data_IF_234174753329
#
_entry.id   IF_234174753329
#
_cell.length_a   1.000
_cell.length_b   1.000
_cell.length_c   1.000
_cell.angle_alpha   90.00
_cell.angle_beta   90.00
_cell.angle_gamma   90.00
#
_symmetry.space_group_name_H-M   'P 1'
#
loop_
_entity.id
_entity.type
_entity.pdbx_description
1 polymer ?
#
# COMPACT_ATOMS: atom_id res chain seq x y z
N UNK A 1 7.39 -13.54 -60.69
CA UNK A 1 7.34 -13.64 -59.21
C UNK A 1 6.21 -12.68 -58.28
N UNK A 2 5.17 -13.30 -58.00
CA UNK A 2 4.25 -13.22 -57.47
C UNK A 2 4.18 -11.75 -56.70
N UNK A 3 3.38 -10.90 -56.83
CA UNK A 3 3.32 -9.50 -55.98
C UNK A 3 2.30 -9.79 -54.60
N UNK A 4 2.67 -10.30 -53.60
CA UNK A 4 1.85 -10.25 -52.25
C UNK A 4 0.93 -9.23 -52.14
N UNK A 5 0.03 -9.48 -52.48
CA UNK A 5 -0.98 -7.98 -51.97
C UNK A 5 -1.42 -8.42 -49.98
N UNK A 6 -0.66 -8.23 -49.40
CA UNK A 6 -1.01 -7.97 -47.98
C UNK A 6 -1.96 -6.71 -47.51
N UNK A 7 -3.24 -7.20 -47.93
CA UNK A 7 -4.26 -6.34 -47.59
C UNK A 7 -4.51 -6.41 -46.25
N UNK A 8 -3.60 -5.25 -45.40
CA UNK A 8 -3.90 -4.89 -43.86
C UNK A 8 -4.99 -4.52 -43.67
N UNK A 9 -5.95 -5.47 -42.97
CA UNK A 9 -7.50 -5.56 -42.56
C UNK A 9 -7.14 -4.48 -41.30
N UNK A 10 -7.19 -2.97 -41.54
CA UNK A 10 -7.64 -1.89 -40.91
C UNK A 10 -9.27 -1.75 -40.62
N UNK A 11 -9.19 -2.18 -39.45
CA UNK A 11 -10.77 -2.41 -38.39
C UNK A 11 -11.01 -0.62 -38.48
N UNK A 12 -10.41 0.48 -38.66
CA UNK A 12 -10.69 1.76 -39.07
C UNK A 12 -11.81 1.50 -40.49
N UNK A 13 -12.40 1.03 -40.94
CA UNK A 13 -12.79 1.20 -42.23
C UNK A 13 -14.62 0.44 -42.12
N UNK A 14 -15.15 -0.10 -40.91
CA UNK A 14 -16.02 -0.78 -40.48
C UNK A 14 -16.54 -0.42 -39.07
N UNK A 15 -17.70 -0.50 -38.99
CA UNK A 15 -18.97 0.33 -38.11
C UNK A 15 -17.95 -0.03 -36.89
N UNK A 16 -17.92 1.26 -35.54
CA UNK A 16 -17.61 1.30 -34.28
C UNK A 16 -18.01 0.49 -33.32
N UNK A 17 -19.34 -0.11 -34.18
CA UNK A 17 -20.43 -1.07 -32.91
C UNK A 17 -19.71 -2.39 -33.02
N UNK A 18 -19.13 -3.37 -33.87
CA UNK A 18 -18.32 -4.45 -34.11
C UNK A 18 -17.29 -4.76 -33.24
N UNK A 19 -16.31 -3.51 -33.56
CA UNK A 19 -15.18 -3.54 -33.03
C UNK A 19 -15.44 -3.67 -31.07
N UNK A 20 -16.16 -2.95 -30.86
CA UNK A 20 -16.62 -2.77 -29.47
C UNK A 20 -17.23 -4.15 -28.75
N UNK A 21 -18.23 -4.60 -29.32
CA UNK A 21 -18.65 -5.82 -29.18
C UNK A 21 -17.34 -7.15 -29.26
N UNK A 22 -16.54 -6.85 -30.04
CA UNK A 22 -15.67 -8.21 -30.12
C UNK A 22 -14.43 -8.30 -29.00
N UNK A 23 -14.32 -6.81 -28.52
CA UNK A 23 -13.17 -7.13 -27.49
C UNK A 23 -14.06 -6.94 -25.97
N UNK A 24 -15.15 -6.36 -26.15
CA UNK A 24 -16.00 -6.84 -24.94
C UNK A 24 -16.26 -8.24 -24.25
N UNK A 25 -16.30 -9.30 -25.67
CA UNK A 25 -16.57 -10.58 -25.51
C UNK A 25 -14.93 -11.55 -25.17
N UNK A 26 -14.13 -10.27 -25.98
CA UNK A 26 -12.77 -10.97 -24.96
C UNK A 26 -12.54 -10.88 -23.93
N UNK A 27 -12.73 -10.11 -23.20
CA UNK A 27 -12.69 -9.20 -21.75
C UNK A 27 -13.49 -10.16 -21.39
N UNK A 28 -14.67 -10.47 -21.29
CA UNK A 28 -15.35 -11.36 -20.82
C UNK A 28 -14.91 -12.77 -20.44
N UNK A 29 -14.55 -13.19 -21.96
CA UNK A 29 -13.91 -14.65 -21.24
C UNK A 29 -12.77 -14.46 -20.98
N UNK A 30 -11.52 -14.32 -21.23
CA UNK A 30 -10.86 -14.25 -20.80
C UNK A 30 -10.10 -13.28 -19.46
N UNK A 31 -11.45 -12.83 -18.96
CA UNK A 31 -11.13 -12.12 -17.43
C UNK A 31 -10.30 -11.23 -17.18
N UNK A 32 -10.03 -10.61 -18.46
CA UNK A 32 -8.56 -9.47 -18.53
C UNK A 32 -9.27 -8.22 -18.95
N UNK A 33 -9.38 -7.27 -18.24
CA UNK A 33 -9.43 -6.22 -18.74
C UNK A 33 -8.25 -5.29 -19.64
N UNK A 34 -9.39 -4.67 -20.68
CA UNK A 34 -7.89 -3.53 -21.49
C UNK A 34 -7.93 -2.36 -21.03
N UNK A 35 -6.95 -2.29 -20.42
CA UNK A 35 -6.60 -0.76 -20.06
C UNK A 35 -6.79 0.55 -20.82
N UNK A 36 -7.76 1.65 -20.57
CA UNK A 36 -7.71 2.88 -21.70
C UNK A 36 -6.74 3.12 -22.67
N UNK A 37 -5.38 3.38 -22.45
CA UNK A 37 -3.97 3.36 -22.82
C UNK A 37 -4.03 2.12 -23.79
N UNK A 38 -4.63 1.24 -24.01
CA UNK A 38 -3.82 0.01 -24.89
C UNK A 38 -5.69 0.16 -25.56
N UNK A 39 -6.13 0.48 -25.07
CA UNK A 39 -7.93 0.47 -26.13
C UNK A 39 -7.53 1.96 -27.01
N UNK A 40 -6.71 2.96 -26.95
CA UNK A 40 -6.12 4.25 -27.54
C UNK A 40 -5.96 3.31 -28.80
N UNK A 41 -4.64 2.40 -28.56
CA UNK A 41 -4.19 2.13 -30.14
C UNK A 41 -4.28 0.89 -30.54
N UNK A 42 -5.12 -0.24 -30.46
CA UNK A 42 -5.60 -1.09 -31.10
C UNK A 42 -6.57 -0.46 -31.99
N UNK A 43 -6.26 -0.75 -33.24
CA UNK A 43 -7.28 -0.12 -34.15
C UNK A 43 -7.17 -1.67 -35.28
N UNK A 44 -6.52 -2.81 -35.01
CA UNK A 44 -6.57 -3.99 -35.86
C UNK A 44 -6.88 -5.27 -34.73
N UNK A 45 -7.52 -6.31 -35.67
CA UNK A 45 -7.95 -7.30 -34.35
C UNK A 45 -7.03 -8.20 -34.43
N UNK A 46 -5.40 -7.97 -34.96
CA UNK A 46 -3.70 -8.57 -34.91
C UNK A 46 -3.46 -7.72 -33.44
N UNK A 47 -4.15 -6.48 -33.58
CA UNK A 47 -3.14 -6.19 -31.99
C UNK A 47 -4.36 -5.94 -30.80
N UNK A 48 -5.33 -7.06 -30.93
CA UNK A 48 -5.51 -7.47 -29.68
C UNK A 48 -5.68 -8.75 -29.64
N UNK A 49 -5.38 -9.43 -30.84
CA UNK A 49 -4.87 -10.99 -30.38
C UNK A 49 -3.33 -11.18 -29.76
N UNK A 50 -2.52 -10.12 -30.32
CA UNK A 50 -1.29 -9.55 -29.79
C UNK A 50 -0.95 -9.61 -28.21
N UNK A 51 -1.99 -8.50 -27.68
CA UNK A 51 -2.76 -8.11 -26.41
C UNK A 51 -2.82 -9.64 -25.41
N UNK A 52 -4.04 -10.22 -25.81
CA UNK A 52 -4.33 -11.71 -24.87
C UNK A 52 -3.04 -12.68 -25.13
N UNK A 53 -2.46 -12.63 -26.25
CA UNK A 53 -1.43 -13.63 -26.59
C UNK A 53 -0.34 -13.51 -25.28
N UNK A 54 -0.10 -11.94 -25.23
CA UNK A 54 0.81 -11.64 -24.11
C UNK A 54 0.71 -12.19 -22.42
N UNK A 55 2.14 -13.06 -21.80
CA UNK A 55 1.57 -13.04 -20.57
C UNK A 55 1.38 -11.84 -19.45
N UNK A 56 0.71 -11.48 -18.97
CA UNK A 56 0.41 -10.89 -17.69
C UNK A 56 1.27 -11.07 -16.37
N UNK A 57 1.59 -10.73 -15.72
CA UNK A 57 2.10 -11.54 -14.82
C UNK A 57 2.11 -10.20 -13.72
N UNK A 58 1.24 -10.71 -12.45
CA UNK A 58 0.35 -10.43 -10.84
C UNK A 58 1.55 -10.19 -10.08
N UNK A 59 2.56 -10.84 -10.17
CA UNK A 59 3.31 -11.31 -8.79
C UNK A 59 5.00 -10.08 -9.10
N UNK A 60 5.40 -9.82 -8.02
CA UNK A 60 6.18 -8.59 -7.84
C UNK A 60 7.63 -9.08 -8.02
N UNK A 61 8.62 -8.48 -8.49
CA UNK A 61 9.81 -9.40 -8.36
C UNK A 61 10.54 -9.69 -7.12
N UNK A 62 10.15 -9.09 -5.87
CA UNK A 62 10.16 -9.62 -4.82
C UNK A 62 10.03 -11.13 -4.30
N UNK A 63 8.38 -11.15 -5.17
CA UNK A 63 7.88 -12.81 -4.38
C UNK A 63 8.39 -13.90 -5.83
N UNK A 64 9.16 -13.06 -6.68
CA UNK A 64 9.64 -14.27 -7.22
C UNK A 64 10.99 -14.75 -7.17
N UNK A 65 11.97 -13.50 -6.47
CA UNK A 65 12.88 -13.90 -6.27
C UNK A 65 12.88 -14.99 -4.59
N UNK A 66 11.77 -15.27 -4.25
CA UNK A 66 11.48 -15.89 -2.81
C UNK A 66 11.33 -17.31 -3.35
N UNK A 67 10.76 -17.86 -4.13
CA UNK A 67 10.26 -19.03 -5.19
C UNK A 67 11.67 -19.84 -6.17
N UNK A 68 12.46 -18.83 -6.03
CA UNK A 68 13.70 -19.42 -6.63
C UNK A 68 14.60 -20.22 -5.43
N UNK A 69 15.73 -20.85 -5.98
CA UNK A 69 16.79 -21.96 -4.92
C UNK A 69 17.58 -20.42 -4.60
N UNK A 70 17.41 -20.18 -3.41
CA UNK A 70 18.32 -19.10 -2.70
C UNK A 70 19.36 -19.87 -2.21
N UNK A 71 20.44 -19.19 -2.63
CA UNK A 71 22.10 -19.74 -1.25
C UNK A 71 21.75 -19.77 -0.39
N UNK A 72 22.46 -20.58 0.63
CA UNK A 72 22.11 -21.18 1.86
C UNK A 72 22.33 -20.02 3.21
N UNK A 73 23.06 -19.20 2.71
CA UNK A 73 23.61 -18.00 3.38
C UNK A 73 22.08 -16.47 2.70
N UNK A 74 21.76 -17.39 1.64
CA UNK A 74 20.34 -15.59 1.49
C UNK A 74 19.54 -16.23 2.36
N UNK A 75 18.36 -15.30 3.03
CA UNK A 75 17.03 -15.52 3.56
C UNK A 75 16.12 -14.33 3.32
N UNK A 76 15.20 -14.38 2.41
CA UNK A 76 14.26 -13.60 2.10
C UNK A 76 13.09 -13.55 2.98
N UNK A 77 12.29 -12.24 3.96
CA UNK A 77 11.43 -11.81 5.07
C UNK A 77 10.59 -11.54 3.82
N UNK A 78 9.55 -12.04 3.95
CA UNK A 78 8.46 -12.06 2.81
C UNK A 78 7.50 -10.93 3.38
N UNK A 79 7.73 -11.10 5.10
CA UNK A 79 6.45 -10.37 6.12
C UNK A 79 7.18 -9.29 6.38
N UNK A 80 7.09 -7.54 6.40
CA UNK A 80 7.18 -6.78 6.76
C UNK A 80 7.43 -6.59 8.30
N UNK A 81 8.81 -7.03 9.00
CA UNK A 81 8.93 -7.06 11.11
C UNK A 81 8.81 -5.28 11.01
N UNK A 82 7.64 -4.81 12.20
CA UNK A 82 7.87 -3.78 12.32
C UNK A 82 8.84 -4.22 13.84
N UNK A 83 9.77 -2.68 13.84
CA UNK A 83 10.10 -2.65 15.40
C UNK A 83 9.46 -1.86 15.94
N UNK A 84 9.11 -2.39 17.18
CA UNK A 84 8.20 -2.09 18.39
C UNK A 84 9.16 -2.51 19.58
N UNK A 85 9.22 -1.06 19.96
CA UNK A 85 10.36 -1.53 21.27
C UNK A 85 9.85 -2.12 22.30
N UNK A 86 8.52 -2.37 22.63
CA UNK A 86 7.89 -3.42 24.24
C UNK A 86 7.94 -4.70 23.51
N UNK A 87 7.97 -4.91 22.25
CA UNK A 87 7.67 -6.49 21.48
C UNK A 87 8.68 -7.02 21.32
N UNK A 88 9.85 -5.87 20.74
CA UNK A 88 11.19 -6.91 20.10
C UNK A 88 11.83 -7.45 20.82
N UNK A 89 11.95 -8.83 20.45
CA UNK A 89 13.07 -9.71 21.41
C UNK A 89 14.57 -9.65 20.27
N UNK A 90 14.73 -9.43 19.47
CA UNK A 90 15.87 -9.75 18.56
C UNK A 90 16.87 -8.45 18.97
N UNK A 91 16.51 -7.13 18.64
CA UNK A 91 17.15 -6.21 19.44
C UNK A 91 17.03 -5.22 20.42
N UNK A 92 16.37 -6.02 21.37
CA UNK A 92 16.21 -5.19 22.68
C UNK A 92 14.96 -4.22 22.43
N UNK A 93 13.98 -4.13 21.73
CA UNK A 93 13.53 -2.51 21.18
C UNK A 93 14.43 -1.41 20.90
N UNK A 94 15.81 -1.88 20.42
CA UNK A 94 16.08 -0.96 19.47
C UNK A 94 16.34 -0.71 17.99
N UNK A 95 15.45 0.37 18.01
CA UNK A 95 15.20 0.75 16.24
C UNK A 95 16.25 1.53 15.55
N UNK A 96 16.28 1.31 14.41
CA UNK A 96 17.26 2.13 13.39
C UNK A 96 17.19 3.59 13.61
N UNK A 97 15.93 3.84 14.19
CA UNK A 97 15.69 5.54 14.60
C UNK A 97 15.45 5.66 15.76
N UNK A 98 15.96 5.25 16.95
CA UNK A 98 15.95 5.95 18.63
C UNK A 98 15.93 7.35 18.31
N UNK A 99 14.30 7.09 19.86
CA UNK A 99 13.69 8.55 19.86
C UNK A 99 12.85 9.14 18.82
N UNK A 100 12.02 8.49 17.91
CA UNK A 100 11.12 8.67 17.04
C UNK A 100 10.05 7.88 17.15
N UNK A 101 8.65 8.60 17.35
CA UNK A 101 7.84 7.59 17.48
C UNK A 101 7.35 6.92 16.01
N UNK A 102 7.09 5.64 15.73
CA UNK A 102 6.21 5.22 14.54
C UNK A 102 4.37 5.62 14.94
N UNK A 103 4.19 6.54 13.86
CA UNK A 103 2.54 6.97 14.45
C UNK A 103 2.47 6.53 12.76
N UNK A 104 1.16 5.93 12.65
CA UNK A 104 0.36 5.37 11.75
C UNK A 104 -0.65 5.94 11.81
N UNK A 105 -0.29 6.80 10.31
CA UNK A 105 -1.77 8.09 10.72
C UNK A 105 -3.09 7.61 9.57
N UNK A 106 -3.18 6.74 8.90
CA UNK A 106 -4.09 6.25 8.03
C UNK A 106 -5.09 5.44 9.12
N UNK A 107 -6.38 5.53 8.38
CA UNK A 107 -7.65 4.81 9.48
C UNK A 107 -7.62 3.05 9.14
N UNK A 108 -6.92 2.83 7.86
CA UNK A 108 -6.94 0.95 7.23
C UNK A 108 -5.73 0.78 7.97
N UNK A 109 -4.51 1.31 8.14
CA UNK A 109 -3.02 1.11 8.37
C UNK A 109 -3.20 1.14 10.15
N UNK A 110 -3.82 1.73 10.78
CA UNK A 110 -4.12 1.75 12.17
C UNK A 110 -4.55 0.45 12.78
N UNK A 111 -5.58 -0.23 11.86
CA UNK A 111 -6.33 -1.25 12.46
C UNK A 111 -5.24 -2.44 12.01
N UNK A 112 -4.13 -2.61 11.32
CA UNK A 112 -3.39 -3.74 10.89
C UNK A 112 -1.86 -3.76 11.94
N UNK A 113 -1.93 -2.13 11.94
CA UNK A 113 -0.37 -1.87 12.07
C UNK A 113 -0.44 -0.99 13.88
N UNK A 114 0.04 -1.57 14.67
CA UNK A 114 0.27 -0.53 15.99
C UNK A 114 1.09 0.29 15.99
N UNK A 115 0.93 2.04 16.03
CA UNK A 115 1.84 2.62 16.05
C UNK A 115 2.43 2.85 17.25
N UNK A 116 3.57 3.18 17.22
CA UNK A 116 4.45 3.34 18.72
C UNK A 116 4.28 4.75 18.87
N UNK A 117 3.53 5.56 20.75
CA UNK A 117 2.96 6.62 20.85
C UNK A 117 4.67 6.79 21.81
N UNK A 118 5.64 7.29 20.86
CA UNK A 118 6.49 7.94 21.75
C UNK A 118 6.69 9.22 21.64
N UNK A 119 7.86 10.14 22.75
CA UNK A 119 7.71 11.37 22.49
C UNK A 119 8.60 11.73 20.91
N UNK A 120 8.09 12.54 20.41
CA UNK A 120 9.14 13.26 19.72
C UNK A 120 9.79 13.97 20.18
N UNK A 121 11.30 14.16 19.32
CA UNK A 121 12.14 15.12 20.46
C UNK A 121 12.27 16.14 20.00
N UNK A 122 11.23 16.73 19.17
CA UNK A 122 10.70 18.16 19.32
C UNK A 122 9.43 18.47 19.80
N UNK A 123 8.80 17.86 21.19
CA UNK A 123 8.07 17.58 22.02
C UNK A 123 9.21 19.04 23.09
N UNK A 124 8.38 19.90 23.36
CA UNK A 124 8.65 20.85 24.56
C UNK A 124 8.44 20.00 25.95
N UNK A 125 9.97 19.86 26.70
CA UNK A 125 10.39 19.02 28.23
C UNK A 125 9.21 20.16 28.97
N UNK A 126 7.79 19.45 28.95
CA UNK A 126 7.03 20.16 30.10
C UNK A 126 7.69 20.42 31.63
N UNK A 127 8.05 21.32 32.47
CA UNK A 127 8.38 21.42 33.77
C UNK A 127 7.54 20.40 34.37
N UNK A 128 8.03 20.13 35.46
CA UNK A 128 6.83 19.44 36.58
C UNK A 128 5.48 20.56 37.22
N UNK A 129 6.42 22.01 36.99
CA UNK A 129 5.46 22.76 37.49
C UNK A 129 4.02 22.93 36.42
N UNK A 130 5.18 23.26 35.41
CA UNK A 130 3.33 23.67 34.36
C UNK A 130 2.99 22.09 34.15
N UNK A 131 3.11 20.98 33.83
CA UNK A 131 2.16 20.19 34.09
C UNK A 131 1.35 19.69 35.46
N UNK A 132 1.54 20.07 36.32
CA UNK A 132 0.81 20.00 37.85
C UNK A 132 -0.22 21.51 37.24
N UNK A 133 0.21 22.78 36.66
CA UNK A 133 -0.69 23.72 36.12
C UNK A 133 -2.07 23.52 35.33
N UNK A 134 -1.42 22.54 34.66
CA UNK A 134 -2.41 22.15 32.92
C UNK A 134 -3.25 21.41 33.76
N UNK A 135 -2.61 20.09 34.72
CA UNK A 135 -3.60 19.30 35.31
C UNK A 135 -4.87 20.00 36.45
N UNK A 136 -4.43 20.88 36.98
CA UNK A 136 -5.50 21.81 37.56
C UNK A 136 -6.17 22.63 36.68
N UNK A 137 -5.82 23.14 36.03
CA UNK A 137 -7.13 24.02 34.84
C UNK A 137 -7.94 23.06 34.43
N UNK A 138 -7.81 21.76 33.82
CA UNK A 138 -8.51 20.92 33.30
C UNK A 138 -9.33 20.11 34.36
N UNK A 139 -8.93 20.03 35.62
CA UNK A 139 -9.93 19.57 36.62
C UNK A 139 -10.76 20.95 37.20
N UNK A 140 -10.53 22.21 36.66
CA UNK A 140 -11.15 23.21 37.20
C UNK A 140 -12.42 23.36 36.09
N UNK A 141 -12.00 23.12 34.95
CA UNK A 141 -12.60 22.92 33.55
C UNK A 141 -13.70 21.53 33.78
N UNK A 142 -13.23 20.92 34.28
CA UNK A 142 -14.33 19.47 34.40
C UNK A 142 -14.84 19.32 35.70
N UNK A 143 -14.96 19.99 35.90
CA UNK A 143 -15.77 20.59 37.50
C UNK A 143 -15.58 19.78 38.79
N UNK A 144 -14.76 19.28 38.68
CA UNK A 144 -14.33 18.17 39.92
C UNK A 144 -13.97 19.04 40.87
N UNK A 145 -14.91 19.20 41.54
CA UNK A 145 -14.70 19.81 42.86
C UNK A 145 -14.13 19.04 44.27
N UNK A 146 -13.21 19.19 44.73
CA UNK A 146 -12.32 18.60 46.09
C UNK A 146 -13.11 18.35 46.92
N UNK A 147 -13.23 16.58 47.27
CA UNK A 147 -13.61 15.84 48.09
C UNK A 147 -12.33 16.33 49.16
N UNK A 148 -12.53 16.92 50.48
CA UNK A 148 -11.61 17.36 51.31
C UNK A 148 -11.47 15.64 51.95
N UNK A 149 -9.98 15.52 51.99
CA UNK A 149 -9.70 14.93 52.89
C UNK A 149 -10.12 14.77 54.34
N UNK A 150 -10.59 13.71 54.66
CA UNK A 150 -10.95 13.61 55.89
C UNK A 150 -10.45 13.21 56.99
N UNK A 151 -9.40 13.71 57.62
CA UNK A 151 -8.60 14.01 58.56
C UNK A 151 -8.49 15.16 59.51
N UNK A 152 -9.37 15.09 60.18
CA UNK A 152 -9.04 15.53 61.50
C UNK A 152 -9.21 14.83 63.10
#
# INVERSE_FOLDING_TARGET
>A
MLAASSTVNRLSDAPTVQHRFVLTRLMEEFDHPIPNTELSTMNTISDAMNFFSTPVIDHSAYEDLSKLDLPKNLHIQMEPVRFDPETDTFFDGQSAFPGRPTVVSSLKYRRKYRGNSGESRNQRSITEFERQRELEADRERLGWRRIPSEGE
#
